data_IF_893544225007
#
_entry.id   IF_893544225007
#
_cell.length_a   1.000
_cell.length_b   1.000
_cell.length_c   1.000
_cell.angle_alpha   90.00
_cell.angle_beta   90.00
_cell.angle_gamma   90.00
#
_symmetry.space_group_name_H-M   'P 1'
#
loop_
_entity.id
_entity.type
_entity.pdbx_description
1 polymer ?
#
# COMPACT_ATOMS: atom_id res chain seq x y z
N UNK A 1 -48.32 -39.72 7.93
CA UNK A 1 -48.11 -37.82 6.86
C UNK A 1 -47.83 -37.21 8.42
N UNK A 2 -46.15 -37.37 8.64
CA UNK A 2 -45.32 -36.17 9.47
C UNK A 2 -45.29 -35.10 8.96
N UNK A 3 -45.60 -34.01 9.11
CA UNK A 3 -45.21 -32.51 8.47
C UNK A 3 -44.09 -32.07 9.28
N UNK A 4 -42.84 -31.71 8.54
CA UNK A 4 -41.37 -31.31 9.41
C UNK A 4 -41.67 -29.85 9.45
N UNK A 5 -42.15 -29.80 10.27
CA UNK A 5 -41.69 -27.75 10.73
C UNK A 5 -40.25 -27.10 10.67
N UNK A 6 -39.84 -26.77 9.47
CA UNK A 6 -38.60 -26.45 9.64
C UNK A 6 -38.96 -24.84 10.30
N UNK A 7 -38.32 -24.52 11.40
CA UNK A 7 -38.47 -23.41 12.45
C UNK A 7 -37.45 -22.62 11.12
N UNK A 8 -37.75 -21.37 11.28
CA UNK A 8 -36.56 -19.91 10.70
C UNK A 8 -35.25 -19.87 11.39
N UNK A 9 -34.33 -20.46 10.43
CA UNK A 9 -32.67 -20.55 11.06
C UNK A 9 -32.81 -18.79 11.04
N UNK A 10 -32.31 -19.21 12.40
CA UNK A 10 -31.56 -17.71 13.49
C UNK A 10 -30.55 -17.22 12.87
N UNK A 11 -30.66 -15.86 11.71
CA UNK A 11 -29.63 -15.14 11.28
C UNK A 11 -28.73 -14.82 12.60
N UNK A 12 -27.67 -15.06 12.76
CA UNK A 12 -26.72 -14.83 13.38
C UNK A 12 -26.40 -13.70 13.54
N UNK A 13 -27.06 -12.64 14.59
CA UNK A 13 -26.87 -11.76 15.25
C UNK A 13 -24.83 -11.23 15.54
N UNK A 14 -24.79 -10.37 13.82
CA UNK A 14 -23.51 -9.55 14.83
C UNK A 14 -23.78 -9.11 15.65
N UNK A 15 -22.56 -9.01 16.88
CA UNK A 15 -22.86 -8.48 17.65
C UNK A 15 -22.32 -6.85 17.33
N UNK A 16 -23.10 -5.96 18.23
CA UNK A 16 -22.95 -4.59 18.28
C UNK A 16 -21.71 -3.99 17.71
N UNK A 17 -21.24 -3.55 16.45
CA UNK A 17 -20.06 -2.96 15.93
C UNK A 17 -19.21 -2.28 17.38
N UNK A 18 -18.27 -2.59 17.56
CA UNK A 18 -17.66 -1.33 18.70
C UNK A 18 -17.64 0.12 18.01
N UNK A 19 -18.68 1.05 18.45
CA UNK A 19 -18.19 2.27 18.09
C UNK A 19 -17.23 3.56 17.96
N UNK A 20 -16.09 2.88 17.42
CA UNK A 20 -14.87 3.67 17.24
C UNK A 20 -15.02 5.30 17.33
N UNK A 21 -15.32 5.55 18.76
CA UNK A 21 -15.84 6.97 19.13
C UNK A 21 -14.86 8.05 18.70
N UNK A 22 -13.73 7.63 17.92
CA UNK A 22 -12.77 8.71 17.19
C UNK A 22 -12.18 7.83 16.69
N UNK A 23 -12.45 7.73 14.80
CA UNK A 23 -11.83 7.60 13.96
C UNK A 23 -10.42 7.63 13.44
N UNK A 24 -9.99 9.18 13.68
CA UNK A 24 -9.07 10.64 13.33
C UNK A 24 -7.76 9.69 14.04
N UNK A 25 -7.92 9.77 15.77
CA UNK A 25 -7.42 9.45 16.84
C UNK A 25 -6.76 7.92 16.77
N UNK A 26 -7.63 7.10 16.15
CA UNK A 26 -7.30 5.72 15.77
C UNK A 26 -6.26 5.36 15.08
N UNK A 27 -6.39 6.19 13.63
CA UNK A 27 -5.52 6.72 12.83
C UNK A 27 -4.14 7.39 13.40
N UNK A 28 -3.99 8.21 13.95
CA UNK A 28 -3.36 8.72 14.22
C UNK A 28 -1.95 8.30 15.04
N UNK A 29 -2.55 6.89 15.53
CA UNK A 29 -2.19 6.57 16.65
C UNK A 29 -1.13 5.18 15.87
N UNK A 30 -2.44 4.71 14.97
CA UNK A 30 -1.60 3.49 14.15
C UNK A 30 -0.29 4.20 13.09
N UNK A 31 -0.74 5.71 12.78
CA UNK A 31 0.55 6.58 12.04
C UNK A 31 1.92 6.54 12.83
N UNK A 32 1.63 6.56 13.73
CA UNK A 32 2.69 6.99 15.40
C UNK A 32 3.29 5.71 15.33
N UNK A 33 2.32 4.20 15.59
CA UNK A 33 3.15 3.41 15.68
C UNK A 33 3.83 3.12 14.72
N UNK A 34 3.52 3.34 12.97
CA UNK A 34 4.29 2.71 12.06
C UNK A 34 5.81 3.83 12.28
N UNK A 35 5.80 5.26 12.20
CA UNK A 35 6.20 5.64 12.29
C UNK A 35 7.83 5.39 13.43
N UNK A 36 7.58 5.08 14.76
CA UNK A 36 8.34 4.70 15.55
C UNK A 36 9.33 3.76 15.50
N UNK A 37 8.28 2.81 14.52
CA UNK A 37 9.19 1.38 14.00
C UNK A 37 9.88 1.09 12.76
N UNK A 38 9.44 2.24 12.11
CA UNK A 38 9.84 1.96 10.45
C UNK A 38 9.96 3.57 9.86
N UNK A 39 10.39 4.73 10.84
CA UNK A 39 10.39 6.26 9.95
C UNK A 39 10.98 6.08 9.36
N UNK A 40 12.29 5.47 9.23
CA UNK A 40 13.48 5.64 8.09
C UNK A 40 12.71 4.79 6.82
N UNK A 41 12.20 3.78 7.14
CA UNK A 41 11.63 3.48 5.67
C UNK A 41 10.46 4.12 5.01
N UNK A 42 9.88 5.25 5.74
CA UNK A 42 8.63 5.85 5.61
C UNK A 42 9.26 7.32 4.99
N UNK A 43 10.68 7.60 5.23
CA UNK A 43 11.01 8.78 4.48
C UNK A 43 11.76 8.40 3.00
N UNK A 44 12.46 7.23 3.13
CA UNK A 44 12.63 6.61 1.75
C UNK A 44 11.77 6.76 0.94
N UNK A 45 10.59 5.70 1.37
CA UNK A 45 9.61 5.61 0.39
C UNK A 45 9.02 6.91 -0.04
N UNK A 46 8.64 7.92 0.70
CA UNK A 46 8.75 9.68 0.68
C UNK A 46 9.82 10.28 -0.58
N UNK A 47 10.65 10.03 -0.41
CA UNK A 47 12.19 10.31 -1.40
C UNK A 47 11.68 9.33 -2.55
N UNK A 48 11.40 7.92 -2.94
CA UNK A 48 11.19 7.32 -4.06
C UNK A 48 9.97 7.72 -4.79
N UNK A 49 8.95 8.19 -3.76
CA UNK A 49 7.50 9.17 -4.86
C UNK A 49 7.89 10.20 -5.04
N UNK A 50 8.87 10.82 -5.07
CA UNK A 50 9.29 12.23 -5.62
C UNK A 50 10.28 12.01 -7.21
N UNK A 51 10.97 11.12 -6.85
CA UNK A 51 11.41 10.72 -7.94
C UNK A 51 10.81 10.31 -8.98
N UNK A 52 9.63 8.95 -8.55
CA UNK A 52 8.49 8.72 -9.68
C UNK A 52 7.63 9.71 -10.42
N UNK A 53 7.32 10.59 -9.77
CA UNK A 53 6.41 11.80 -10.10
C UNK A 53 7.60 13.15 -10.90
N UNK A 54 8.74 12.72 -10.53
CA UNK A 54 9.64 13.53 -10.99
C UNK A 54 9.61 13.29 -12.12
N UNK A 55 9.98 11.72 -12.76
CA UNK A 55 10.39 11.30 -13.73
C UNK A 55 9.28 11.08 -14.69
N UNK A 56 8.05 10.90 -14.25
CA UNK A 56 7.09 10.83 -15.14
C UNK A 56 6.59 12.05 -15.64
N UNK A 57 6.78 13.38 -14.91
CA UNK A 57 6.52 15.04 -15.73
C UNK A 57 7.29 14.82 -16.12
N UNK A 58 8.87 14.63 -16.23
CA UNK A 58 9.73 15.04 -17.32
C UNK A 58 9.86 14.09 -18.56
N UNK A 59 9.19 12.85 -18.30
CA UNK A 59 8.51 11.79 -19.55
C UNK A 59 7.15 12.26 -20.13
N UNK A 60 6.48 13.33 -19.48
CA UNK A 60 5.28 13.87 -20.66
C UNK A 60 5.72 15.13 -21.29
N UNK A 61 6.25 15.47 -20.37
CA UNK A 61 7.11 17.31 -20.96
C UNK A 61 8.35 16.75 -22.35
N UNK A 62 9.13 15.57 -22.41
CA UNK A 62 9.53 15.34 -23.46
C UNK A 62 9.01 14.91 -24.53
N UNK A 63 7.48 14.30 -24.37
CA UNK A 63 6.76 14.29 -25.59
C UNK A 63 6.65 14.93 -26.35
N UNK A 64 6.21 15.78 -25.46
CA UNK A 64 6.13 17.71 -26.19
C UNK A 64 7.54 17.98 -27.16
N UNK A 65 8.52 18.13 -26.39
CA UNK A 65 9.58 18.36 -27.16
C UNK A 65 10.17 17.34 -28.15
N UNK A 66 10.14 16.26 -28.02
CA UNK A 66 10.21 15.13 -28.97
C UNK A 66 9.27 15.87 -30.52
N UNK A 67 7.75 16.24 -30.31
CA UNK A 67 7.26 16.24 -31.42
C UNK A 67 7.82 18.07 -32.16
N UNK A 68 8.19 18.91 -31.20
CA UNK A 68 8.22 20.54 -31.85
C UNK A 68 9.59 20.58 -31.91
N UNK A 69 10.77 20.18 -31.41
CA UNK A 69 12.08 19.86 -31.85
C UNK A 69 12.50 18.75 -32.78
N UNK A 70 12.48 17.89 -32.77
CA UNK A 70 13.04 16.70 -33.48
C UNK A 70 12.11 16.43 -34.99
N UNK A 71 10.81 15.87 -34.74
CA UNK A 71 9.90 15.68 -35.20
C UNK A 71 9.72 16.60 -36.48
N UNK A 72 8.89 17.72 -35.81
CA UNK A 72 9.13 18.69 -37.19
C UNK A 72 9.64 19.02 -38.16
N UNK A 73 11.31 19.60 -37.14
CA UNK A 73 12.25 19.93 -38.24
C UNK A 73 12.82 18.68 -39.12
N UNK A 74 12.85 17.33 -38.34
CA UNK A 74 13.54 16.16 -39.31
C UNK A 74 12.40 16.00 -40.59
N UNK A 75 11.15 16.27 -40.85
CA UNK A 75 10.14 16.16 -41.89
C UNK A 75 10.76 17.04 -42.84
N UNK A 76 11.15 18.57 -42.12
CA UNK A 76 11.42 19.74 -43.36
C UNK A 76 12.82 19.65 -43.96
N UNK A 77 13.76 18.50 -43.71
CA UNK A 77 15.25 18.22 -44.09
C UNK A 77 15.29 17.13 -45.25
N UNK A 78 15.98 17.58 -45.97
CA UNK A 78 16.05 16.67 -46.95
C UNK A 78 17.39 15.39 -46.73
N UNK A 79 17.95 16.11 -45.88
CA UNK A 79 18.71 14.37 -45.43
C UNK A 79 18.75 14.88 -43.76
N UNK A 80 17.75 13.71 -43.21
CA UNK A 80 17.84 13.86 -41.48
C UNK A 80 18.65 12.97 -40.75
N UNK A 81 19.18 13.72 -40.27
CA UNK A 81 20.03 13.52 -39.51
C UNK A 81 19.75 12.93 -37.69
N UNK A 82 19.62 11.56 -37.36
CA UNK A 82 18.96 10.76 -36.06
C UNK A 82 19.71 10.18 -35.43
N UNK A 83 20.98 10.90 -35.28
CA UNK A 83 22.00 10.62 -34.20
C UNK A 83 21.84 11.45 -32.77
N UNK A 84 20.95 13.15 -32.96
CA UNK A 84 20.78 13.95 -32.05
C UNK A 84 19.34 13.71 -31.65
N UNK A 85 18.58 12.75 -32.07
CA UNK A 85 16.97 12.24 -31.80
C UNK A 85 17.29 11.02 -30.75
N UNK A 86 18.81 10.38 -31.57
CA UNK A 86 18.92 9.15 -30.71
C UNK A 86 19.78 9.21 -28.75
N UNK A 87 20.23 10.27 -29.26
CA UNK A 87 20.69 11.14 -27.70
C UNK A 87 19.56 10.99 -26.53
N UNK A 88 18.74 12.51 -27.63
CA UNK A 88 17.82 12.68 -26.83
C UNK A 88 16.56 11.79 -26.28
N UNK A 89 16.12 10.33 -26.98
CA UNK A 89 15.68 9.35 -26.38
C UNK A 89 16.42 8.43 -25.42
N UNK A 90 17.97 8.45 -25.88
CA UNK A 90 18.31 7.71 -24.60
C UNK A 90 18.49 8.20 -23.15
N UNK A 91 18.76 9.80 -23.45
CA UNK A 91 18.40 10.80 -21.97
C UNK A 91 17.68 10.54 -21.32
N UNK A 92 16.32 10.25 -21.70
CA UNK A 92 14.48 9.78 -21.44
C UNK A 92 15.06 8.38 -20.95
N UNK A 93 15.02 7.62 -21.67
CA UNK A 93 15.30 6.35 -21.28
C UNK A 93 15.79 6.04 -19.71
N UNK A 94 17.15 6.98 -19.82
CA UNK A 94 17.62 6.65 -18.24
C UNK A 94 16.85 7.31 -17.35
N UNK A 95 16.08 8.48 -17.46
CA UNK A 95 14.88 8.59 -16.21
C UNK A 95 14.04 8.25 -15.88
N UNK A 96 13.25 7.26 -17.29
CA UNK A 96 12.13 6.44 -16.78
C UNK A 96 13.00 5.19 -16.64
N UNK A 97 14.10 4.55 -16.52
CA UNK A 97 14.72 3.44 -15.98
C UNK A 97 15.02 3.43 -14.52
N UNK A 98 15.01 5.12 -14.17
CA UNK A 98 15.69 5.42 -12.50
C UNK A 98 13.93 5.52 -12.14
N UNK A 99 13.17 5.88 -12.62
CA UNK A 99 11.70 6.08 -12.03
C UNK A 99 11.07 5.00 -12.10
N UNK A 100 11.48 3.71 -12.75
CA UNK A 100 11.14 2.19 -12.71
C UNK A 100 11.48 1.67 -10.98
N UNK A 101 13.00 2.11 -11.27
CA UNK A 101 13.51 1.52 -9.90
C UNK A 101 13.70 1.83 -8.92
N UNK A 102 13.19 3.62 -8.90
CA UNK A 102 12.68 3.94 -7.73
C UNK A 102 10.80 3.37 -7.48
N UNK A 103 10.26 3.50 -8.28
CA UNK A 103 9.04 2.47 -8.26
C UNK A 103 8.70 0.80 -7.77
N UNK A 104 9.68 0.46 -8.07
CA UNK A 104 10.05 -1.30 -7.34
C UNK A 104 10.26 -1.10 -6.17
N UNK A 105 11.55 -0.08 -5.62
CA UNK A 105 12.42 -0.21 -4.12
C UNK A 105 11.18 0.51 -3.40
N UNK A 106 10.46 1.25 -4.21
CA UNK A 106 9.15 1.53 -3.04
C UNK A 106 7.89 0.81 -2.79
N UNK A 107 7.80 0.04 -3.98
CA UNK A 107 6.79 -0.90 -3.21
C UNK A 107 7.58 -2.30 -2.45
N UNK A 108 8.66 -2.49 -2.74
CA UNK A 108 9.20 -3.67 -1.60
C UNK A 108 9.24 -2.94 -0.14
N UNK A 109 9.78 -2.02 -0.43
CA UNK A 109 9.98 -1.22 1.15
C UNK A 109 8.06 -1.34 1.60
N UNK A 110 7.36 -0.68 1.01
CA UNK A 110 5.96 -0.92 1.59
C UNK A 110 5.56 -2.36 1.88
N UNK A 111 5.95 -3.18 1.47
CA UNK A 111 5.31 -5.01 1.26
C UNK A 111 6.40 -4.97 2.78
N UNK A 112 7.48 -4.65 2.88
CA UNK A 112 8.36 -4.79 4.09
C UNK A 112 7.56 -4.16 5.19
N UNK A 113 7.17 -2.70 5.00
CA UNK A 113 6.43 -2.22 6.49
C UNK A 113 5.32 -3.10 6.70
N UNK A 114 4.46 -3.19 6.03
CA UNK A 114 3.39 -3.99 6.10
C UNK A 114 3.36 -5.10 6.39
N UNK A 115 4.18 -5.83 6.55
CA UNK A 115 3.70 -7.38 6.65
C UNK A 115 4.44 -7.15 8.24
N UNK A 116 6.06 -6.58 8.27
CA UNK A 116 6.38 -6.32 9.78
C UNK A 116 5.73 -5.48 10.40
N UNK A 117 4.54 -4.64 9.90
CA UNK A 117 3.53 -3.96 11.24
C UNK A 117 2.58 -5.00 11.26
N UNK A 118 1.99 -6.17 10.57
CA UNK A 118 1.13 -6.99 10.72
C UNK A 118 1.67 -8.09 11.54
N UNK A 119 3.20 -8.20 11.68
CA UNK A 119 3.36 -9.19 12.30
C UNK A 119 3.52 -8.65 13.96
N UNK A 120 4.29 -7.53 14.10
CA UNK A 120 4.01 -7.14 15.22
C UNK A 120 2.62 -6.71 16.08
N UNK A 121 1.93 -6.32 14.64
CA UNK A 121 0.61 -6.53 15.48
C UNK A 121 -0.18 -7.15 16.13
N UNK A 122 0.49 -8.54 15.28
CA UNK A 122 -0.41 -9.96 15.93
C UNK A 122 0.51 -10.38 17.08
N UNK A 123 1.77 -10.11 17.46
CA UNK A 123 2.39 -10.36 18.26
C UNK A 123 1.77 -9.91 19.47
N UNK A 124 1.81 -7.84 19.55
CA UNK A 124 1.17 -7.66 20.54
C UNK A 124 0.05 -8.17 21.10
N UNK A 125 -1.37 -8.48 20.06
CA UNK A 125 -2.61 -9.03 20.81
C UNK A 125 -2.60 -10.50 21.27
N UNK A 126 -1.53 -11.05 20.70
CA UNK A 126 -0.99 -12.34 21.51
C UNK A 126 -0.66 -12.60 22.89
N UNK A 127 0.58 -11.87 22.94
CA UNK A 127 0.51 -10.96 24.82
C UNK A 127 -0.27 -10.18 25.36
N UNK A 128 -1.30 -9.48 24.95
CA UNK A 128 -2.12 -9.35 25.57
C UNK A 128 -3.01 -10.35 25.93
N UNK A 129 -3.55 -10.95 24.58
CA UNK A 129 -4.56 -12.30 25.07
C UNK A 129 -3.81 -13.29 26.33
N UNK A 130 -2.34 -13.05 26.16
CA UNK A 130 -1.61 -14.26 27.87
C UNK A 130 -2.40 -13.48 28.90
N UNK A 131 -2.14 -12.59 28.84
CA UNK A 131 -2.30 -11.53 30.04
C UNK A 131 -3.75 -11.93 30.87
N UNK A 132 -4.49 -11.85 29.69
CA UNK A 132 -6.01 -12.12 30.41
C UNK A 132 -6.34 -13.27 31.16
N UNK A 133 -6.95 -12.43 32.58
CA UNK A 133 -7.60 -14.06 32.76
C UNK A 133 -8.31 -14.68 32.74
N UNK A 134 -7.84 -16.39 33.12
CA UNK A 134 -9.11 -17.19 32.47
C UNK A 134 -10.33 -17.20 32.71
N UNK A 135 -11.16 -16.30 33.67
CA UNK A 135 -12.33 -16.36 33.43
C UNK A 135 -12.93 -15.51 32.08
N UNK A 136 -12.01 -14.44 31.48
CA UNK A 136 -12.26 -14.28 30.16
C UNK A 136 -12.60 -15.38 29.00
N UNK A 137 -11.79 -16.06 29.03
CA UNK A 137 -11.91 -17.15 28.28
C UNK A 137 -13.09 -18.21 28.41
N UNK A 138 -13.17 -18.31 29.98
CA UNK A 138 -14.48 -18.94 30.13
C UNK A 138 -15.89 -18.28 29.86
N UNK A 139 -16.12 -17.00 29.88
CA UNK A 139 -17.22 -16.48 29.48
C UNK A 139 -17.29 -15.81 27.69
N UNK A 140 -16.08 -16.44 27.54
CA UNK A 140 -16.37 -16.00 25.75
C UNK A 140 -16.34 -16.71 24.79
N UNK A 141 -16.84 -17.09 23.82
CA UNK A 141 -17.34 -18.04 23.14
C UNK A 141 -15.19 -18.41 22.32
N UNK A 142 -14.81 -19.42 22.52
CA UNK A 142 -13.18 -19.66 21.49
C UNK A 142 -13.25 -19.28 20.61
N UNK A 143 -14.57 -19.53 19.62
CA UNK A 143 -14.46 -19.07 17.86
C UNK A 143 -14.30 -17.76 17.74
N UNK A 144 -14.99 -16.94 18.62
CA UNK A 144 -15.73 -15.37 18.43
C UNK A 144 -13.50 -14.88 18.54
N UNK A 145 -13.28 -15.33 19.88
CA UNK A 145 -11.78 -14.85 19.94
C UNK A 145 -11.06 -15.46 18.81
N UNK A 146 -10.92 -16.26 18.56
CA UNK A 146 -9.59 -17.14 17.29
C UNK A 146 -10.40 -16.35 15.55
N UNK A 147 -11.70 -15.61 15.42
CA UNK A 147 -12.50 -15.15 14.38
C UNK A 147 -11.30 -13.92 14.55
N UNK A 148 -11.14 -13.16 15.81
CA UNK A 148 -10.70 -11.75 15.89
C UNK A 148 -9.32 -11.85 15.73
N UNK A 149 -8.71 -12.89 16.47
CA UNK A 149 -7.00 -13.07 15.67
C UNK A 149 -6.98 -13.60 14.28
N UNK A 150 -7.64 -14.38 13.65
CA UNK A 150 -7.10 -14.81 12.38
C UNK A 150 -7.92 -13.60 10.81
N UNK A 151 -8.90 -13.65 11.08
CA UNK A 151 -9.87 -12.64 10.04
C UNK A 151 -9.23 -11.26 9.89
N UNK A 152 -9.41 -10.34 11.44
CA UNK A 152 -9.61 -8.88 11.70
C UNK A 152 -8.09 -8.39 11.22
N UNK A 153 -7.31 -9.01 11.57
CA UNK A 153 -5.84 -8.89 11.12
C UNK A 153 -5.28 -9.35 9.58
#
# INVERSE_FOLDING_TARGET
>A
MAEKNHGPMRGNARGPRPNVANPGKLLLRLLSYIFKNYGFACIVVVICLFITVFSSVQGTLFMQTLIDDYIIPLTKQASPDFTELAHAIGRVAIFYACGVLASFAQSKIMVYVTQGTLRNLRNDMFIHMEGLPIRYFDTHPHGDIMSTYTNDI
#
